data_IF_155344800692
#
_entry.id   IF_155344800692
#
_cell.length_a   1.000
_cell.length_b   1.000
_cell.length_c   1.000
_cell.angle_alpha   90.00
_cell.angle_beta   90.00
_cell.angle_gamma   90.00
#
_symmetry.space_group_name_H-M   'P 1'
#
loop_
_entity.id
_entity.type
_entity.pdbx_description
1 polymer ?
#
# COMPACT_ATOMS: atom_id res chain seq x y z
N UNK A 1 0.45 21.60 10.61
CA UNK A 1 0.94 20.40 11.06
C UNK A 1 0.01 19.40 9.38
N UNK A 2 1.08 19.03 8.93
CA UNK A 2 0.46 18.44 7.25
C UNK A 2 0.80 16.88 7.88
N UNK A 3 -0.31 15.85 8.36
CA UNK A 3 -0.43 14.88 8.33
C UNK A 3 -0.37 13.81 7.27
N UNK A 4 0.62 13.72 6.38
CA UNK A 4 0.61 13.43 5.26
C UNK A 4 0.16 11.86 5.30
N UNK A 5 -1.25 11.40 4.30
CA UNK A 5 -1.87 9.94 4.23
C UNK A 5 -0.76 8.76 4.88
N UNK A 6 0.25 8.79 4.53
CA UNK A 6 1.30 7.90 4.92
C UNK A 6 1.60 8.17 5.96
N UNK A 7 1.85 9.16 6.84
CA UNK A 7 2.43 9.21 8.34
C UNK A 7 1.12 9.08 8.94
N UNK A 8 0.32 9.44 9.03
CA UNK A 8 -1.34 8.38 9.04
C UNK A 8 -1.31 7.18 9.62
N UNK A 9 -1.40 6.46 8.38
CA UNK A 9 -1.42 4.82 8.38
C UNK A 9 -0.15 4.40 9.04
N UNK A 10 0.83 4.93 9.42
CA UNK A 10 2.24 4.45 10.10
C UNK A 10 2.15 4.45 11.62
N UNK A 11 0.93 6.01 11.51
CA UNK A 11 0.85 6.22 13.04
C UNK A 11 -0.30 4.92 13.76
N UNK A 12 -1.21 4.32 12.97
CA UNK A 12 -2.01 3.24 13.41
C UNK A 12 -1.67 2.24 13.42
N UNK A 13 -0.36 1.50 13.60
CA UNK A 13 0.46 0.65 13.84
C UNK A 13 0.22 -0.94 12.98
N UNK A 14 0.20 -0.63 12.13
CA UNK A 14 -0.46 -1.55 10.61
C UNK A 14 1.14 -2.19 10.18
N UNK A 15 1.21 -3.11 10.33
CA UNK A 15 2.30 -3.87 9.62
C UNK A 15 2.10 -4.32 8.16
N UNK A 16 0.66 -4.28 7.54
CA UNK A 16 0.41 -4.14 5.91
C UNK A 16 -0.46 -3.56 5.08
N UNK A 17 -0.34 -2.83 4.19
CA UNK A 17 -0.89 -2.27 3.60
C UNK A 17 -1.20 -2.24 2.29
N UNK A 18 -2.79 -2.68 1.85
CA UNK A 18 -2.81 -3.42 0.60
C UNK A 18 -3.68 -2.40 -0.12
N UNK A 19 -3.26 -2.14 -1.53
CA UNK A 19 -3.97 -1.28 -1.88
C UNK A 19 -4.38 -1.02 -3.61
N UNK A 20 -4.57 -0.24 -4.35
CA UNK A 20 -4.53 -0.42 -5.86
C UNK A 20 -2.94 0.68 -5.75
N UNK A 21 -3.67 1.28 -6.63
CA UNK A 21 -1.89 2.44 -6.94
C UNK A 21 -1.35 3.55 -5.37
N UNK A 22 -0.31 3.29 -5.59
CA UNK A 22 0.57 3.65 -4.35
C UNK A 22 1.87 4.43 -5.02
N UNK A 23 1.69 5.98 -4.44
CA UNK A 23 2.29 6.73 -5.14
C UNK A 23 4.02 6.61 -4.55
N UNK A 24 4.90 6.80 -5.00
CA UNK A 24 6.43 6.20 -4.92
C UNK A 24 7.22 6.67 -3.28
N UNK A 25 6.30 8.25 -3.32
CA UNK A 25 6.83 8.61 -1.65
C UNK A 25 6.21 8.14 -0.97
N UNK A 26 5.08 7.70 -0.79
CA UNK A 26 4.01 6.70 0.12
C UNK A 26 4.75 5.34 0.44
N UNK A 27 4.86 4.83 -0.67
CA UNK A 27 5.44 3.51 -0.38
C UNK A 27 6.90 3.55 0.07
N UNK A 28 7.78 4.22 -0.31
CA UNK A 28 9.39 4.63 0.71
C UNK A 28 9.24 4.96 1.88
N UNK A 29 8.06 5.79 1.88
CA UNK A 29 7.54 6.04 3.77
C UNK A 29 7.20 4.77 4.22
N UNK A 30 6.39 4.05 3.68
CA UNK A 30 6.19 2.94 4.52
C UNK A 30 6.76 1.60 4.94
N UNK A 31 7.37 1.73 3.76
CA UNK A 31 8.82 0.51 3.64
C UNK A 31 9.66 1.05 4.26
N UNK A 32 10.31 2.14 4.96
CA UNK A 32 11.18 2.57 5.30
C UNK A 32 10.90 2.73 6.54
N UNK A 33 9.08 2.03 7.15
CA UNK A 33 8.90 2.39 8.57
C UNK A 33 8.84 0.85 8.76
N UNK A 34 8.99 -0.18 7.84
CA UNK A 34 8.51 -1.95 8.30
C UNK A 34 7.22 -2.18 7.61
N UNK A 35 6.56 -1.23 7.02
CA UNK A 35 5.33 -1.24 6.48
C UNK A 35 5.30 -2.20 5.53
N UNK A 36 4.67 -3.20 5.25
CA UNK A 36 4.37 -4.57 4.03
C UNK A 36 3.46 -3.83 3.06
N UNK A 37 3.68 -3.35 2.10
CA UNK A 37 2.66 -2.43 0.49
C UNK A 37 2.81 -3.64 -0.20
N UNK A 38 1.88 -4.31 -0.46
CA UNK A 38 0.62 -4.70 -1.89
C UNK A 38 0.16 -3.60 -2.55
N UNK A 39 0.72 -3.18 -3.85
CA UNK A 39 0.08 -2.55 -5.03
C UNK A 39 -0.50 -3.15 -6.08
N UNK A 40 -1.26 -3.02 -6.41
CA UNK A 40 -2.15 -3.71 -7.80
C UNK A 40 -3.47 -4.24 -7.24
N UNK A 41 -3.77 -4.80 -6.01
CA UNK A 41 -5.19 -5.03 -5.84
C UNK A 41 -6.14 -4.19 -6.44
N UNK A 42 -7.04 -4.85 -6.70
CA UNK A 42 -8.55 -3.96 -7.26
C UNK A 42 -9.72 -5.41 -7.18
N UNK A 43 -10.70 -4.74 -7.00
CA UNK A 43 -11.98 -5.97 -6.98
C UNK A 43 -12.53 -5.31 -5.64
N UNK A 44 -13.03 -6.52 -4.73
CA UNK A 44 -13.78 -6.46 -3.26
C UNK A 44 -11.91 -6.51 -2.44
N UNK A 45 -12.39 -5.10 -1.82
CA UNK A 45 -11.19 -5.63 -0.56
C UNK A 45 -11.37 -6.85 0.25
N UNK A 46 -12.28 -8.13 0.31
CA UNK A 46 -12.21 -9.03 1.28
C UNK A 46 -11.61 -9.45 0.49
N UNK A 47 -11.85 -10.01 -0.93
CA UNK A 47 -11.04 -10.83 -2.03
C UNK A 47 -9.35 -10.94 -1.17
N UNK A 48 -8.94 -9.49 -2.04
CA UNK A 48 -7.38 -9.18 -1.67
C UNK A 48 -6.48 -9.28 -0.18
N UNK A 49 -7.72 -9.23 0.79
CA UNK A 49 -7.42 -9.71 2.29
C UNK A 49 -7.21 -11.24 2.08
N UNK A 50 -8.15 -12.05 1.65
CA UNK A 50 -8.19 -13.29 1.80
C UNK A 50 -6.83 -14.01 0.48
N UNK A 51 -6.76 -13.46 -0.16
CA UNK A 51 -5.23 -13.74 -0.90
C UNK A 51 -3.85 -13.63 -0.42
N UNK A 52 -4.01 -12.27 0.41
CA UNK A 52 -3.03 -12.15 1.43
C UNK A 52 -2.72 -13.19 2.56
N UNK A 53 -3.38 -13.89 2.90
CA UNK A 53 -3.46 -14.48 4.37
C UNK A 53 -3.53 -15.77 3.55
N UNK A 54 -4.06 -16.00 2.30
CA UNK A 54 -3.52 -17.56 1.63
C UNK A 54 -2.18 -17.75 1.02
N UNK A 55 -1.65 -16.27 1.15
CA UNK A 55 -0.18 -16.10 0.85
C UNK A 55 -0.20 -16.06 -1.30
N UNK A 56 -0.80 -15.65 -1.83
CA UNK A 56 -1.00 -15.89 -3.56
C UNK A 56 -1.41 -13.98 -3.86
N UNK A 57 -1.42 -13.57 -2.81
CA UNK A 57 -0.81 -11.69 -2.91
C UNK A 57 0.08 -11.28 -3.77
N UNK A 58 -0.15 -11.06 -4.99
CA UNK A 58 1.31 -10.60 -5.67
C UNK A 58 1.24 -8.83 -5.85
N UNK A 59 2.32 -8.17 -5.12
CA UNK A 59 2.08 -6.73 -5.63
C UNK A 59 2.53 -6.46 -7.55
N UNK A 60 1.80 -5.59 -7.79
CA UNK A 60 2.33 -5.32 -8.88
C UNK A 60 3.14 -3.63 -8.88
N UNK A 61 4.31 -3.98 -9.54
CA UNK A 61 4.95 -2.96 -9.09
C UNK A 61 4.67 -1.78 -10.27
N UNK A 62 4.07 -2.06 -11.33
CA UNK A 62 3.18 -0.86 -12.41
C UNK A 62 2.43 0.06 -11.87
N UNK A 63 2.08 -0.23 -10.29
CA UNK A 63 1.02 0.59 -9.84
C UNK A 63 1.60 1.36 -8.91
N UNK A 64 3.13 1.41 -8.68
CA UNK A 64 4.23 1.81 -7.96
C UNK A 64 4.43 2.88 -8.69
N UNK A 65 3.35 4.35 -8.40
CA UNK A 65 3.18 5.48 -9.43
C UNK A 65 4.66 6.75 -9.36
N UNK A 66 4.81 7.30 -9.84
CA UNK A 66 5.43 8.21 -9.96
C UNK A 66 5.17 9.78 -9.79
N UNK A 67 3.83 9.70 -10.40
CA UNK A 67 3.25 10.85 -10.91
C UNK A 67 2.10 10.71 -9.93
N UNK A 68 1.40 11.77 -9.33
CA UNK A 68 0.00 11.76 -9.28
C UNK A 68 -0.85 11.92 -10.57
N UNK A 69 -2.01 11.24 -11.18
CA UNK A 69 -2.57 11.35 -11.79
C UNK A 69 -2.98 12.64 -12.38
N UNK A 70 -2.83 13.05 -13.09
CA UNK A 70 -3.16 14.78 -13.51
C UNK A 70 -4.59 14.40 -14.00
#
# INVERSE_FOLDING_TARGET
MISSPPKFVAKLGVDVVIGGIVGRIAYSIMKKRGIKVFAGASGDAVIAVEEYIKGTLVTDESAIETRAPS
#
